data_IF_397805062468
#
_entry.id   IF_397805062468
#
_cell.length_a   1.000
_cell.length_b   1.000
_cell.length_c   1.000
_cell.angle_alpha   90.00
_cell.angle_beta   90.00
_cell.angle_gamma   90.00
#
_symmetry.space_group_name_H-M   'P 1'
#
loop_
_entity.id
_entity.type
_entity.pdbx_description
1 polymer ?
#
# COMPACT_ATOMS: atom_id res chain seq x y z
N UNK A 1 -21.57 33.31 33.77
CA UNK A 1 -19.97 33.28 32.91
C UNK A 1 -20.76 33.79 31.51
N UNK A 2 -19.45 35.05 31.22
CA UNK A 2 -19.74 35.89 29.49
C UNK A 2 -20.21 34.96 28.63
N UNK A 3 -21.14 34.99 27.87
CA UNK A 3 -21.50 34.16 26.55
C UNK A 3 -20.17 34.19 25.20
N UNK A 4 -19.42 35.59 25.57
CA UNK A 4 -18.02 35.80 24.97
C UNK A 4 -16.89 35.08 25.49
N UNK A 5 -16.79 34.11 26.37
CA UNK A 5 -16.42 33.13 27.28
C UNK A 5 -16.47 31.71 26.30
N UNK A 6 -17.52 31.61 26.27
CA UNK A 6 -18.18 30.43 25.54
C UNK A 6 -17.64 30.72 23.88
N UNK A 7 -17.68 31.44 23.50
CA UNK A 7 -17.35 31.81 22.19
C UNK A 7 -16.05 31.17 21.45
N UNK A 8 -15.23 32.08 22.38
CA UNK A 8 -13.99 31.88 22.33
C UNK A 8 -13.12 30.31 22.33
N UNK A 9 -14.07 29.75 23.50
CA UNK A 9 -14.00 28.34 23.83
C UNK A 9 -13.90 27.38 22.83
N UNK A 10 -15.08 27.62 21.74
CA UNK A 10 -15.34 26.91 20.63
C UNK A 10 -14.74 26.87 19.77
N UNK A 11 -13.82 27.99 18.89
CA UNK A 11 -13.26 28.64 17.95
C UNK A 11 -11.82 27.84 18.35
N UNK A 12 -11.17 27.77 19.49
CA UNK A 12 -9.66 26.78 19.51
C UNK A 12 -10.66 25.03 19.78
N UNK A 13 -11.53 24.83 19.80
CA UNK A 13 -11.77 23.41 19.60
C UNK A 13 -11.53 22.46 18.12
N UNK A 14 -11.80 23.56 17.06
CA UNK A 14 -11.75 23.21 16.09
C UNK A 14 -9.99 22.89 15.38
N UNK A 15 -8.95 23.09 16.07
CA UNK A 15 -7.81 22.93 15.24
C UNK A 15 -7.03 21.48 15.62
N UNK A 16 -7.85 20.90 16.34
CA UNK A 16 -7.70 19.43 16.70
C UNK A 16 -8.32 18.49 16.26
N UNK A 17 -8.58 18.17 14.38
CA UNK A 17 -8.91 17.67 13.57
C UNK A 17 -7.56 16.76 13.29
N UNK A 18 -7.39 15.78 14.42
CA UNK A 18 -5.94 15.04 14.20
C UNK A 18 -7.03 13.57 13.05
N UNK A 19 -6.80 13.85 11.86
CA UNK A 19 -7.47 12.87 10.78
C UNK A 19 -6.39 11.23 11.36
N UNK A 20 -6.94 10.60 12.54
CA UNK A 20 -6.32 9.64 12.40
C UNK A 20 -6.33 9.05 11.38
N UNK A 21 -5.53 8.54 10.25
CA UNK A 21 -5.72 7.80 8.77
C UNK A 21 -5.40 6.67 9.11
N UNK A 22 -6.37 5.62 9.13
CA UNK A 22 -6.85 4.24 9.53
C UNK A 22 -5.71 3.93 8.34
N UNK A 23 -4.54 3.13 8.94
CA UNK A 23 -4.14 1.83 7.50
C UNK A 23 -5.20 1.17 7.00
N UNK A 24 -5.58 1.31 5.70
CA UNK A 24 -5.70 1.02 4.78
C UNK A 24 -4.26 -0.65 4.62
N UNK A 25 -5.01 -1.51 4.15
CA UNK A 25 -4.10 -3.10 4.00
C UNK A 25 -3.95 -2.14 2.17
N UNK A 26 -2.99 -2.58 1.60
CA UNK A 26 -2.90 -2.91 0.26
C UNK A 26 -2.88 -4.22 -0.35
N UNK A 27 -4.04 -4.18 -1.37
CA UNK A 27 -4.11 -6.40 -1.92
C UNK A 27 -3.89 -5.45 -3.31
N UNK A 28 -3.03 -6.47 -3.80
CA UNK A 28 -2.76 -6.96 -5.25
C UNK A 28 -2.78 -7.98 -5.62
N UNK A 29 -4.06 -7.76 -6.95
CA UNK A 29 -4.04 -8.85 -7.79
C UNK A 29 -2.78 -9.32 -8.24
N UNK A 30 -2.43 -10.55 -8.74
CA UNK A 30 -1.52 -11.07 -9.07
C UNK A 30 -1.90 -12.10 -10.57
N UNK A 31 -2.61 -11.96 -11.45
CA UNK A 31 -3.26 -12.73 -12.24
C UNK A 31 -2.06 -12.54 -13.53
N UNK A 32 -1.52 -13.44 -13.74
CA UNK A 32 -0.90 -13.54 -15.23
C UNK A 32 0.69 -12.84 -14.73
N UNK A 33 0.88 -12.28 -13.57
CA UNK A 33 2.35 -12.36 -13.83
C UNK A 33 3.45 -12.86 -13.67
N UNK A 34 4.39 -12.85 -14.35
CA UNK A 34 5.84 -13.96 -14.71
C UNK A 34 6.79 -13.20 -14.34
N UNK A 35 7.65 -14.88 -13.31
CA UNK A 35 9.05 -14.84 -12.91
C UNK A 35 10.00 -15.57 -14.08
N UNK A 36 10.70 -14.71 -14.53
CA UNK A 36 11.89 -14.66 -15.55
C UNK A 36 13.06 -15.48 -15.09
N UNK A 37 13.84 -14.96 -13.85
CA UNK A 37 15.28 -15.31 -13.21
C UNK A 37 15.56 -14.81 -11.76
N UNK A 38 16.61 -14.52 -12.09
CA UNK A 38 17.23 -14.20 -10.55
C UNK A 38 16.81 -12.98 -10.01
N UNK A 39 16.47 -12.51 -8.57
CA UNK A 39 16.28 -11.49 -8.35
C UNK A 39 17.11 -9.97 -8.99
N UNK A 40 16.56 -9.15 -9.47
CA UNK A 40 17.07 -8.30 -10.14
C UNK A 40 17.03 -8.45 -11.78
N UNK A 41 16.52 -9.66 -12.65
CA UNK A 41 16.70 -9.87 -14.14
C UNK A 41 15.51 -9.13 -14.35
N UNK A 42 15.96 -8.21 -15.65
CA UNK A 42 15.09 -6.78 -16.06
C UNK A 42 13.95 -7.87 -16.89
N UNK A 43 14.11 -9.28 -17.11
CA UNK A 43 12.87 -9.77 -17.38
C UNK A 43 11.74 -10.19 -16.35
N UNK A 44 12.40 -9.86 -15.30
CA UNK A 44 11.17 -9.89 -14.32
C UNK A 44 10.18 -8.94 -13.99
N UNK A 45 9.15 -9.26 -13.70
CA UNK A 45 7.59 -8.29 -13.31
C UNK A 45 8.50 -7.34 -12.36
N UNK A 46 8.25 -6.26 -12.18
CA UNK A 46 8.27 -5.00 -11.36
C UNK A 46 6.79 -4.32 -10.82
N UNK A 47 6.58 -4.61 -10.03
CA UNK A 47 5.55 -4.06 -9.82
C UNK A 47 5.64 -2.68 -8.57
N UNK A 48 4.84 -1.62 -8.87
CA UNK A 48 5.37 -0.66 -7.78
C UNK A 48 3.77 0.07 -7.60
N UNK A 49 3.76 0.70 -6.00
CA UNK A 49 2.67 0.80 -5.24
C UNK A 49 3.09 2.02 -4.48
N UNK A 50 2.70 3.41 -4.66
CA UNK A 50 3.09 4.37 -3.48
C UNK A 50 2.01 4.22 -2.26
N UNK A 51 2.19 3.73 -1.07
CA UNK A 51 1.81 3.55 0.11
C UNK A 51 1.44 4.65 1.14
N UNK A 52 2.47 5.84 0.78
CA UNK A 52 2.83 6.75 1.18
C UNK A 52 4.20 6.93 1.89
N UNK A 53 4.75 8.07 1.81
CA UNK A 53 5.87 8.71 2.71
C UNK A 53 6.17 8.03 3.46
N UNK A 54 7.14 7.32 4.01
CA UNK A 54 7.57 6.76 5.28
C UNK A 54 6.65 5.79 5.61
N UNK A 55 5.52 5.01 4.61
CA UNK A 55 4.53 4.59 5.57
C UNK A 55 5.63 3.04 6.15
N UNK A 56 4.69 2.15 7.10
CA UNK A 56 5.50 0.62 7.41
C UNK A 56 5.16 -0.23 7.08
N UNK A 57 5.70 -1.32 6.09
CA UNK A 57 5.04 -2.87 6.04
C UNK A 57 5.36 -3.49 7.16
N UNK A 58 3.78 -3.63 7.79
CA UNK A 58 3.89 -4.34 8.95
C UNK A 58 3.46 -5.73 8.84
N UNK A 59 2.97 -6.69 8.01
CA UNK A 59 1.86 -7.67 7.76
C UNK A 59 2.04 -8.22 6.09
N UNK A 60 1.92 -9.37 6.33
CA UNK A 60 1.23 -9.59 4.52
C UNK A 60 0.88 -10.84 4.79
N UNK A 61 -0.24 -10.89 3.72
CA UNK A 61 -1.05 -12.49 3.43
C UNK A 61 -1.47 -12.67 2.40
N UNK A 62 -1.08 -13.73 1.94
CA UNK A 62 -1.31 -14.42 0.42
C UNK A 62 -1.84 -15.39 0.31
N UNK A 63 -2.34 -15.61 -0.72
CA UNK A 63 -3.50 -16.79 -1.54
C UNK A 63 -3.18 -16.88 -3.07
N UNK A 64 -2.26 -17.71 -3.34
CA UNK A 64 -1.90 -17.77 -4.39
C UNK A 64 -1.91 -19.01 -5.60
N UNK A 65 -2.23 -18.83 -6.58
CA UNK A 65 -1.75 -20.19 -7.66
C UNK A 65 -0.59 -20.02 -8.24
N UNK A 66 0.40 -21.05 -8.29
CA UNK A 66 1.58 -20.60 -9.17
C UNK A 66 1.90 -21.82 -9.85
N UNK A 67 2.40 -21.63 -11.12
CA UNK A 67 2.86 -23.00 -11.95
C UNK A 67 4.64 -22.54 -12.41
N UNK A 68 5.28 -23.49 -12.06
CA UNK A 68 6.85 -23.81 -12.12
C UNK A 68 6.82 -24.48 -13.69
N UNK A 69 7.41 -23.94 -15.08
CA UNK A 69 7.74 -24.10 -16.08
C UNK A 69 8.93 -25.43 -15.37
N UNK A 70 8.81 -26.73 -16.40
CA UNK A 70 10.17 -27.45 -16.22
C UNK A 70 10.96 -27.05 -16.84
N UNK A 71 12.65 -26.95 -16.55
CA UNK A 71 12.60 -28.11 -15.16
C UNK A 71 12.48 -27.43 -14.06
N UNK A 72 12.57 -25.60 -14.21
CA UNK A 72 12.08 -25.42 -12.48
C UNK A 72 12.05 -25.60 -11.79
N UNK A 73 11.40 -25.67 -10.42
CA UNK A 73 10.77 -25.59 -9.18
C UNK A 73 10.11 -24.98 -8.47
N UNK A 74 8.84 -25.37 -8.11
CA UNK A 74 7.62 -24.37 -7.27
C UNK A 74 8.59 -23.82 -5.75
N UNK A 75 8.83 -24.40 -5.51
CA UNK A 75 10.96 -23.87 -4.40
C UNK A 75 11.04 -22.24 -4.83
N UNK A 76 11.21 -22.35 -6.13
CA UNK A 76 12.42 -21.29 -6.54
C UNK A 76 11.57 -20.26 -7.04
N UNK A 77 10.00 -20.11 -7.14
CA UNK A 77 9.13 -18.68 -7.45
C UNK A 77 9.00 -18.48 -6.19
N UNK A 78 9.71 -17.03 -6.61
CA UNK A 78 9.78 -16.10 -5.20
C UNK A 78 9.34 -14.76 -5.35
N UNK A 79 9.00 -14.03 -4.44
CA UNK A 79 8.95 -12.50 -4.38
C UNK A 79 9.42 -11.84 -3.41
N UNK A 80 10.06 -10.69 -4.16
CA UNK A 80 10.74 -9.77 -3.16
C UNK A 80 9.75 -8.70 -3.16
N UNK A 81 9.61 -8.02 -1.76
CA UNK A 81 8.78 -6.76 -1.53
C UNK A 81 9.58 -6.04 -0.64
N UNK A 82 9.81 -4.84 -1.08
CA UNK A 82 11.08 -3.87 -0.89
C UNK A 82 10.88 -2.08 -0.76
N UNK A 83 11.64 -1.62 -0.15
CA UNK A 83 12.02 0.13 -1.05
C UNK A 83 11.91 0.24 -1.98
N UNK A 84 12.12 1.11 -2.48
CA UNK A 84 12.65 1.45 -3.78
C UNK A 84 13.38 1.62 -3.99
N UNK A 85 14.80 1.59 -3.29
CA UNK A 85 16.36 1.42 -3.27
C UNK A 85 16.75 0.72 -2.64
N UNK A 86 15.86 -0.56 -2.39
CA UNK A 86 16.68 -2.27 -2.19
C UNK A 86 16.69 -2.34 -1.16
N UNK A 87 17.00 -1.27 -0.22
CA UNK A 87 17.80 -1.67 1.13
C UNK A 87 17.06 -2.04 2.62
N UNK A 88 15.79 -2.23 2.50
CA UNK A 88 14.79 -2.95 3.07
C UNK A 88 13.19 -3.39 2.88
N UNK A 89 13.58 -4.65 3.26
CA UNK A 89 12.11 -5.38 2.25
C UNK A 89 12.76 -7.10 2.87
N UNK A 90 11.51 -7.73 2.37
CA UNK A 90 11.42 -8.97 2.84
C UNK A 90 11.58 -10.01 1.00
N UNK A 91 11.77 -10.97 0.85
CA UNK A 91 11.92 -12.13 0.29
C UNK A 91 11.53 -13.40 0.68
N UNK A 92 10.55 -13.85 0.26
CA UNK A 92 9.75 -15.04 -0.02
C UNK A 92 9.35 -15.82 -1.00
N UNK A 93 9.02 -17.24 -0.69
CA UNK A 93 9.08 -18.20 -1.88
C UNK A 93 7.97 -19.07 -0.97
N UNK A 94 6.53 -18.71 -1.95
CA UNK A 94 5.48 -19.69 -1.78
C UNK A 94 5.60 -21.30 -0.83
N UNK A 95 6.23 -21.96 -2.07
CA UNK A 95 6.07 -23.04 -2.38
C UNK A 95 7.43 -23.56 -1.75
N UNK A 96 8.14 -23.16 -1.11
CA UNK A 96 9.23 -23.20 0.03
C UNK A 96 9.49 -24.81 0.38
N UNK A 97 10.72 -25.42 -0.57
CA UNK A 97 10.42 -27.08 0.24
C UNK A 97 10.08 -27.87 -1.07
N UNK A 98 8.80 -27.72 -2.19
CA UNK A 98 8.46 -28.63 -2.95
C UNK A 98 9.34 -28.20 -4.13
N UNK A 99 10.64 -28.93 -4.25
CA UNK A 99 11.38 -29.15 -5.16
C UNK A 99 11.24 -30.36 -6.83
N UNK A 100 9.92 -29.72 -6.86
CA UNK A 100 9.68 -30.46 -7.78
C UNK A 100 8.85 -29.25 -9.36
N UNK A 101 8.72 -29.19 -10.82
CA UNK A 101 7.96 -28.53 -11.33
C UNK A 101 6.79 -28.81 -11.24
N UNK A 102 5.71 -27.81 -11.68
CA UNK A 102 3.97 -28.35 -11.81
C UNK A 102 3.10 -26.46 -11.33
N UNK A 103 1.63 -27.19 -10.79
CA UNK A 103 1.36 -26.41 -11.13
C UNK A 103 0.33 -26.35 -9.19
N UNK A 104 0.86 -25.51 -8.27
CA UNK A 104 0.24 -25.49 -6.98
C UNK A 104 -0.47 -23.80 -6.43
N UNK A 105 -1.56 -24.55 -5.43
CA UNK A 105 -1.78 -22.99 -4.79
C UNK A 105 -0.94 -23.35 -3.04
N UNK A 106 -0.89 -22.24 -2.64
CA UNK A 106 -0.17 -21.71 -1.40
C UNK A 106 -0.88 -20.33 -1.20
N UNK A 107 -1.45 -20.37 0.35
CA UNK A 107 -2.11 -19.56 1.27
C UNK A 107 -1.45 -19.10 2.65
N UNK A 108 -0.78 -18.36 3.39
CA UNK A 108 -0.50 -18.21 4.39
C UNK A 108 -0.32 -16.48 4.72
N UNK A 109 -0.15 -16.22 6.25
CA UNK A 109 0.37 -14.72 6.09
C UNK A 109 1.44 -14.59 7.46
N UNK A 110 2.14 -13.74 7.50
CA UNK A 110 2.77 -13.42 8.50
C UNK A 110 2.84 -11.89 8.76
N UNK A 111 3.09 -11.73 10.04
CA UNK A 111 3.64 -10.82 10.83
C UNK A 111 4.83 -10.03 11.09
N UNK A 112 5.11 -9.23 10.43
CA UNK A 112 6.46 -8.80 10.31
C UNK A 112 7.01 -8.38 11.34
N UNK A 113 6.40 -7.78 11.76
CA UNK A 113 6.57 -6.70 13.33
C UNK A 113 7.16 -7.85 14.24
N UNK A 114 6.27 -9.00 14.55
CA UNK A 114 6.57 -9.98 15.56
C UNK A 114 7.66 -10.78 14.82
N UNK A 115 7.74 -10.85 13.67
CA UNK A 115 9.37 -11.61 12.89
C UNK A 115 10.64 -10.22 13.03
N UNK A 116 10.66 -9.21 13.25
CA UNK A 116 11.34 -7.99 13.09
C UNK A 116 11.82 -7.86 12.05
N UNK A 117 10.69 -8.09 10.96
CA UNK A 117 11.00 -7.80 9.59
C UNK A 117 10.34 -6.70 8.78
N UNK A 118 9.72 -6.00 9.73
CA UNK A 118 8.82 -4.71 9.22
C UNK A 118 9.72 -3.91 9.08
N UNK A 119 9.47 -2.97 8.26
CA UNK A 119 10.47 -1.89 7.31
C UNK A 119 9.87 -1.32 6.83
N UNK A 120 10.45 0.35 6.26
CA UNK A 120 9.86 1.63 5.64
C UNK A 120 10.46 1.54 4.39
N UNK A 121 9.22 2.13 3.72
CA UNK A 121 9.39 2.15 2.25
C UNK A 121 10.10 3.79 1.93
N UNK A 122 10.44 4.71 2.82
CA UNK A 122 11.62 5.52 2.51
C UNK A 122 10.44 6.63 1.90
N UNK A 123 11.17 7.80 1.85
CA UNK A 123 10.73 9.04 1.91
C UNK A 123 9.79 9.40 0.57
N UNK A 124 10.12 8.63 -0.53
CA UNK A 124 9.01 8.21 -1.63
C UNK A 124 8.06 7.34 -1.69
N UNK A 125 7.62 6.81 -0.82
CA UNK A 125 6.84 6.26 -0.19
C UNK A 125 6.36 4.72 -0.97
N UNK A 126 7.35 4.29 -1.92
CA UNK A 126 7.41 3.46 -2.89
C UNK A 126 7.48 1.73 -2.40
N UNK A 127 6.36 1.32 -2.50
CA UNK A 127 6.57 -0.19 -2.22
C UNK A 127 6.63 -0.91 -3.26
N UNK A 128 8.15 -1.32 -3.46
CA UNK A 128 8.36 -2.28 -4.99
C UNK A 128 8.12 -3.58 -5.08
N UNK A 129 7.88 -4.30 -5.42
CA UNK A 129 7.47 -6.16 -5.46
C UNK A 129 7.83 -6.15 -7.11
N UNK A 130 8.97 -7.01 -7.02
CA UNK A 130 9.66 -8.41 -7.79
C UNK A 130 9.34 -9.70 -7.82
N UNK A 131 8.37 -9.97 -9.07
CA UNK A 131 8.51 -11.66 -9.11
C UNK A 131 9.77 -12.50 -9.72
N UNK A 132 10.11 -13.46 -9.00
CA UNK A 132 11.37 -13.86 -9.37
C UNK A 132 11.41 -14.94 -9.38
N UNK A 133 12.25 -15.53 -10.29
CA UNK A 133 12.95 -17.33 -9.56
C UNK A 133 14.22 -17.43 -8.95
N UNK A 134 14.79 -18.29 -7.75
CA UNK A 134 15.95 -18.78 -7.39
C UNK A 134 17.38 -19.18 -8.74
N UNK A 135 16.79 -19.52 -9.64
CA UNK A 135 17.14 -20.10 -10.45
C UNK A 135 16.84 -19.94 -11.90
N UNK A 136 17.46 -19.16 -12.97
CA UNK A 136 17.65 -19.12 -14.11
C UNK A 136 17.61 -20.41 -14.87
N UNK A 137 16.24 -21.29 -15.10
CA UNK A 137 16.58 -22.31 -15.56
C UNK A 137 15.84 -22.44 -17.38
N UNK A 138 15.63 -21.56 -18.12
CA UNK A 138 14.61 -21.44 -19.09
C UNK A 138 14.88 -19.68 -19.60
N UNK A 139 15.57 -19.85 -20.70
CA UNK A 139 15.10 -18.77 -21.48
C UNK A 139 13.60 -18.68 -22.04
N UNK A 140 13.28 -17.52 -20.87
CA UNK A 140 11.94 -16.70 -21.09
C UNK A 140 10.94 -16.78 -19.63
N UNK A 141 9.93 -17.33 -19.84
CA UNK A 141 9.26 -17.49 -18.21
C UNK A 141 9.43 -18.58 -17.45
N UNK A 142 10.31 -18.93 -15.91
CA UNK A 142 10.18 -20.09 -15.74
C UNK A 142 9.06 -20.51 -14.81
N UNK A 143 8.28 -19.05 -14.15
CA UNK A 143 7.51 -18.92 -13.41
C UNK A 143 6.33 -18.19 -13.64
N UNK A 144 4.85 -19.10 -13.61
CA UNK A 144 4.09 -17.79 -13.54
C UNK A 144 2.96 -17.97 -12.17
N UNK A 145 2.70 -16.62 -12.50
CA UNK A 145 1.19 -16.59 -11.01
C UNK A 145 0.04 -16.47 -11.76
N UNK A 146 -0.73 -17.67 -12.19
CA UNK A 146 -1.84 -17.71 -12.23
C UNK A 146 -2.95 -16.92 -12.12
N UNK A 147 -3.56 -16.96 -10.77
CA UNK A 147 -4.32 -15.81 -10.11
C UNK A 147 -4.05 -16.00 -8.76
N UNK A 148 -4.77 -14.93 -7.47
CA UNK A 148 -4.33 -14.84 -6.38
C UNK A 148 -4.54 -13.78 -6.08
N UNK A 149 -4.20 -12.94 -4.56
CA UNK A 149 -4.02 -11.85 -4.18
C UNK A 149 -2.66 -11.94 -3.28
N UNK A 150 -2.08 -10.85 -3.12
CA UNK A 150 -1.42 -10.66 -1.82
C UNK A 150 -1.81 -9.60 -1.17
N UNK A 151 -2.18 -9.18 0.05
CA UNK A 151 -2.16 -8.14 0.70
C UNK A 151 -1.31 -8.01 2.03
N UNK A 152 -0.78 -6.52 2.27
CA UNK A 152 -0.32 -6.08 2.68
C UNK A 152 -0.58 -4.90 4.05
N UNK A 153 -0.75 -4.98 5.13
CA UNK A 153 -0.76 -4.37 5.96
C UNK A 153 0.33 -3.11 6.32
N UNK A 154 -0.10 -1.72 5.84
CA UNK A 154 0.65 -0.27 5.57
C UNK A 154 0.04 0.39 6.75
N UNK A 155 1.38 0.55 7.19
CA UNK A 155 0.50 1.80 8.78
C UNK A 155 1.82 3.04 8.45
N UNK A 156 1.06 3.97 8.95
CA UNK A 156 1.86 5.92 8.85
C UNK A 156 1.19 6.37 7.18
N UNK A 157 0.90 5.20 6.03
CA UNK A 157 1.18 5.73 4.54
C UNK A 157 -0.83 6.03 4.34
N UNK A 158 -0.59 6.92 3.14
CA UNK A 158 -1.91 6.56 2.27
C UNK A 158 -1.88 5.99 1.55
N UNK A 159 -2.64 4.47 1.45
CA UNK A 159 -3.21 3.73 0.09
C UNK A 159 -3.64 4.34 -0.72
N UNK A 160 -3.57 5.13 -2.04
CA UNK A 160 -3.96 5.52 -2.42
C UNK A 160 -4.81 3.92 -3.67
N UNK A 161 -6.04 4.25 -4.22
CA UNK A 161 -6.84 3.06 -4.94
C UNK A 161 -5.55 3.42 -6.18
N UNK A 162 -5.79 1.97 -6.94
CA UNK A 162 -5.46 2.10 -8.13
C UNK A 162 -5.42 3.43 -9.06
N UNK A 163 -4.58 4.18 -9.54
CA UNK A 163 -4.36 5.11 -10.32
C UNK A 163 -4.63 4.74 -12.09
N UNK A 164 -5.97 4.61 -12.16
CA UNK A 164 -5.94 4.27 -13.90
C UNK A 164 -5.05 5.05 -14.36
N UNK A 165 -4.19 4.83 -15.54
CA UNK A 165 -3.01 5.70 -16.07
C UNK A 165 -4.12 6.34 -17.03
N UNK A 166 -5.38 6.17 -17.18
CA UNK A 166 -6.62 7.79 -17.80
C UNK A 166 -6.58 9.12 -17.21
N UNK A 167 -6.44 9.11 -15.96
CA UNK A 167 -6.88 10.13 -15.30
C UNK A 167 -5.72 10.89 -14.34
N UNK A 168 -5.77 12.25 -15.25
CA UNK A 168 -4.82 13.53 -14.56
C UNK A 168 -5.77 13.64 -13.11
N UNK A 169 -4.56 13.57 -11.91
CA UNK A 169 -5.12 14.16 -10.67
C UNK A 169 -6.23 12.69 -10.36
N UNK A 170 -5.94 11.46 -9.54
CA UNK A 170 -6.60 10.45 -8.47
C UNK A 170 -7.42 12.00 -7.49
N UNK A 171 -8.65 11.89 -7.77
CA UNK A 171 -9.47 12.88 -7.08
C UNK A 171 -8.85 12.24 -5.53
N UNK A 172 -8.62 13.33 -4.43
CA UNK A 172 -8.14 12.86 -3.29
C UNK A 172 -9.26 13.23 -2.70
N UNK A 173 -10.21 11.96 -1.80
CA UNK A 173 -11.30 12.31 -1.34
C UNK A 173 -10.91 13.61 0.19
N UNK A 174 -11.48 14.77 -0.01
CA UNK A 174 -11.28 16.19 0.50
C UNK A 174 -12.51 16.26 1.90
N UNK A 175 -12.76 15.65 2.64
CA UNK A 175 -13.36 15.53 3.56
C UNK A 175 -13.44 16.92 4.71
N UNK A 176 -12.22 17.30 4.01
CA UNK A 176 -11.79 18.55 5.09
C UNK A 176 -12.10 19.29 4.65
N UNK A 177 -11.54 19.90 3.43
CA UNK A 177 -11.91 21.14 2.61
C UNK A 177 -12.99 22.15 2.93
N UNK A 178 -14.11 21.19 2.16
CA UNK A 178 -15.61 21.04 2.08
C UNK A 178 -15.84 21.79 3.37
N UNK A 179 -15.63 20.92 4.68
CA UNK A 179 -16.20 20.89 6.18
C UNK A 179 -15.31 22.58 6.10
N UNK A 180 -14.00 22.67 5.80
CA UNK A 180 -13.52 24.38 6.16
C UNK A 180 -13.89 25.24 5.78
N UNK A 181 -14.13 24.79 4.23
CA UNK A 181 -15.12 26.18 3.37
C UNK A 181 -16.60 26.63 3.89
N UNK A 182 -17.16 25.21 4.66
CA UNK A 182 -18.42 25.31 5.12
C UNK A 182 -18.18 26.18 6.22
N UNK A 183 -17.52 25.63 7.22
CA UNK A 183 -17.19 26.13 8.26
C UNK A 183 -16.87 27.86 8.69
N UNK A 184 -16.00 28.18 7.43
CA UNK A 184 -15.39 29.41 6.89
C UNK A 184 -16.61 30.35 6.75
N UNK A 185 -17.36 29.88 5.85
CA UNK A 185 -18.72 30.46 5.26
C UNK A 185 -19.86 30.77 6.02
N UNK A 186 -19.91 29.55 7.36
CA UNK A 186 -20.49 29.72 8.30
C UNK A 186 -20.24 30.88 9.21
N UNK A 187 -19.10 31.08 9.76
CA UNK A 187 -18.34 32.16 10.12
C UNK A 187 -18.59 33.34 9.80
N UNK A 188 -18.10 33.58 8.29
CA UNK A 188 -18.86 35.12 7.94
C UNK A 188 -20.28 34.96 8.08
N UNK A 189 -20.95 34.10 7.43
CA UNK A 189 -22.60 34.71 7.71
C UNK A 189 -23.23 35.04 9.28
N UNK A 190 -22.36 34.66 10.38
CA UNK A 190 -22.32 35.01 11.24
C UNK A 190 -21.96 36.08 11.71
N UNK A 191 -20.88 36.61 11.37
CA UNK A 191 -20.82 37.71 11.59
C UNK A 191 -21.45 38.92 10.92
N UNK A 192 -21.78 38.68 10.12
CA UNK A 192 -22.98 39.60 9.14
C UNK A 192 -24.77 39.63 9.83
N UNK A 193 -25.07 39.33 10.37
CA UNK A 193 -26.17 38.91 11.26
C UNK A 193 -25.83 39.68 12.51
N UNK A 194 -24.88 39.47 13.26
CA UNK A 194 -24.64 39.71 14.54
C UNK A 194 -24.42 41.84 14.28
N UNK A 195 -23.68 42.12 13.24
CA UNK A 195 -23.46 43.42 12.74
C UNK A 195 -24.96 44.23 12.50
N UNK A 196 -26.12 43.06 11.74
CA UNK A 196 -27.46 43.82 11.66
C UNK A 196 -28.54 44.25 12.88
N UNK A 197 -27.91 43.68 14.16
CA UNK A 197 -28.91 43.57 15.79
C UNK A 197 -28.47 45.01 16.54
N UNK A 198 -27.37 45.74 15.91
CA UNK A 198 -27.50 47.08 16.71
C UNK A 198 -28.09 47.85 15.70
N UNK A 199 -29.10 48.30 15.91
CA UNK A 199 -29.78 49.77 15.72
C UNK A 199 -30.87 49.76 16.47
#
# INVERSE_FOLDING_TARGET
MKLSSVAKALASLSFFACTSLFAAPLTVDIAGVQSNGELGDPGNTVLTYNVGANATITAVSYSVNVTAFTPSWLSEIGLAFTDSDFFEGVIFNPGAGDEFPGTATYSDSADLTALGLSFNVGADGILRLEFYEDFDDLSGTDGRWNFGTITFNVEGGTVLPPVDPGTPGGEVPEPASALLIGAGLAALGYRRRAAKQVH
#
